data_IF_348109179499
#
_entry.id   IF_348109179499
#
_cell.length_a   1.000
_cell.length_b   1.000
_cell.length_c   1.000
_cell.angle_alpha   90.00
_cell.angle_beta   90.00
_cell.angle_gamma   90.00
#
_symmetry.space_group_name_H-M   'P 1'
#
loop_
_entity.id
_entity.type
_entity.pdbx_description
1 polymer ?
#
# COMPACT_ATOMS: atom_id res chain seq x y z
N UNK A 1 -15.50 -17.53 20.68
CA UNK A 1 -14.72 -16.89 20.66
C UNK A 1 -13.52 -16.57 19.67
N UNK A 2 -13.56 -16.16 18.74
CA UNK A 2 -12.55 -15.58 18.11
C UNK A 2 -10.54 -15.12 18.31
N UNK A 3 -9.97 -15.84 18.07
CA UNK A 3 -8.68 -15.15 18.29
C UNK A 3 -8.23 -14.15 17.11
N UNK A 4 -7.92 -12.61 17.41
CA UNK A 4 -7.25 -12.01 16.94
C UNK A 4 -5.94 -11.95 16.61
N UNK A 5 -5.04 -11.16 16.17
CA UNK A 5 -3.62 -11.35 15.67
C UNK A 5 -3.29 -10.22 15.20
N UNK A 6 -2.39 -9.11 15.45
CA UNK A 6 -1.58 -8.58 14.41
C UNK A 6 -0.20 -9.02 14.01
N UNK A 7 0.26 -8.66 12.65
CA UNK A 7 1.25 -9.26 11.85
C UNK A 7 1.57 -8.39 11.14
N UNK A 8 3.29 -7.90 11.18
CA UNK A 8 3.84 -6.86 10.22
C UNK A 8 4.10 -8.02 9.37
N UNK A 9 4.87 -7.66 8.00
CA UNK A 9 5.48 -8.49 7.18
C UNK A 9 5.55 -8.06 6.32
N UNK A 10 6.23 -8.65 4.95
CA UNK A 10 6.05 -8.59 3.77
C UNK A 10 5.73 -9.38 2.51
N UNK A 11 4.64 -8.51 1.75
CA UNK A 11 4.47 -9.39 0.95
C UNK A 11 4.79 -9.92 -0.05
N UNK A 12 4.62 -11.48 0.24
CA UNK A 12 5.50 -12.14 -0.91
C UNK A 12 4.79 -12.35 -2.32
N UNK A 13 3.59 -12.55 -2.22
CA UNK A 13 2.83 -12.70 -3.96
C UNK A 13 2.11 -11.59 -3.79
N UNK A 14 1.86 -10.93 -4.93
CA UNK A 14 1.04 -10.03 -5.57
C UNK A 14 -0.38 -10.33 -5.44
N UNK A 15 -0.97 -9.46 -4.98
CA UNK A 15 -2.29 -9.50 -4.04
C UNK A 15 -3.57 -9.91 -5.37
N UNK A 16 -3.86 -10.94 -5.22
CA UNK A 16 -4.72 -11.40 -6.47
C UNK A 16 -6.71 -11.06 -5.47
N UNK A 17 -6.99 -10.07 -6.78
CA UNK A 17 -8.56 -9.96 -6.33
C UNK A 17 -9.61 -10.62 -6.98
N UNK A 18 -10.12 -11.22 -6.87
CA UNK A 18 -11.01 -12.33 -7.39
C UNK A 18 -12.51 -11.21 -6.95
N UNK A 19 -13.20 -10.82 -7.94
CA UNK A 19 -14.86 -10.90 -7.99
C UNK A 19 -15.80 -11.22 -9.05
N UNK A 20 -16.65 -12.33 -8.03
CA UNK A 20 -17.59 -13.39 -9.12
C UNK A 20 -19.15 -12.74 -8.81
N UNK A 21 -19.72 -12.87 -10.04
CA UNK A 21 -21.29 -12.33 -9.82
C UNK A 21 -21.78 -13.30 -8.55
N UNK A 22 -22.57 -12.19 -7.91
CA UNK A 22 -23.40 -12.85 -6.94
C UNK A 22 -22.15 -13.74 -5.43
N UNK A 23 -21.33 -13.37 -5.44
CA UNK A 23 -20.66 -13.41 -4.56
C UNK A 23 -19.33 -12.37 -4.23
N UNK A 24 -19.31 -12.51 -2.99
CA UNK A 24 -18.55 -11.11 -2.06
C UNK A 24 -17.18 -11.53 -2.90
N UNK A 25 -16.40 -10.04 -3.61
CA UNK A 25 -14.86 -10.04 -3.46
C UNK A 25 -14.23 -9.99 -2.61
N UNK A 26 -12.97 -10.97 -3.57
CA UNK A 26 -11.74 -11.23 -2.31
C UNK A 26 -10.70 -11.09 -2.49
N UNK A 27 -9.85 -10.34 -1.88
CA UNK A 27 -8.41 -10.73 -1.72
C UNK A 27 -7.69 -11.34 -1.34
N UNK A 28 -6.86 -12.35 -1.89
CA UNK A 28 -5.70 -13.10 -1.50
C UNK A 28 -4.54 -12.80 -1.00
N UNK A 29 -3.33 -13.05 -0.63
CA UNK A 29 -1.75 -12.85 -0.74
C UNK A 29 -0.93 -13.14 0.07
N UNK A 30 -0.11 -13.92 0.21
CA UNK A 30 0.70 -14.22 1.09
C UNK A 30 2.00 -13.30 1.90
N UNK A 31 1.96 -13.57 3.17
CA UNK A 31 2.85 -12.25 3.98
C UNK A 31 3.79 -13.35 4.32
N UNK A 32 4.68 -12.84 4.95
CA UNK A 32 6.11 -13.25 5.27
C UNK A 32 6.14 -12.55 6.44
N UNK A 33 6.55 -12.60 7.53
CA UNK A 33 7.00 -12.30 8.65
C UNK A 33 7.99 -12.59 9.48
N UNK A 34 9.17 -12.30 9.07
CA UNK A 34 10.48 -12.51 10.05
C UNK A 34 10.90 -11.60 10.92
N UNK A 35 11.04 -12.18 12.14
CA UNK A 35 11.46 -11.71 13.42
C UNK A 35 12.82 -11.44 13.01
N UNK A 36 13.26 -10.40 13.43
CA UNK A 36 14.83 -10.13 13.58
C UNK A 36 15.20 -10.39 15.13
N UNK A 37 16.80 -11.23 15.74
CA UNK A 37 17.06 -11.44 16.97
C UNK A 37 18.32 -10.37 17.22
N UNK A 38 18.58 -9.52 17.95
CA UNK A 38 19.95 -9.12 18.25
C UNK A 38 20.98 -10.75 18.41
N UNK A 39 22.05 -11.10 17.84
CA UNK A 39 22.84 -11.74 18.54
C UNK A 39 24.32 -11.33 19.18
N UNK A 40 24.18 -11.57 20.21
CA UNK A 40 25.46 -10.58 21.55
C UNK A 40 26.67 -11.28 20.71
N UNK A 41 26.91 -12.10 20.24
CA UNK A 41 28.32 -13.10 20.41
C UNK A 41 28.87 -12.31 19.34
N UNK A 42 28.23 -12.22 17.96
CA UNK A 42 28.45 -11.25 16.72
C UNK A 42 28.11 -10.10 16.65
N UNK A 43 27.40 -9.91 17.49
CA UNK A 43 27.30 -8.10 17.71
C UNK A 43 26.26 -7.40 16.77
N UNK A 44 25.40 -8.32 16.28
CA UNK A 44 24.83 -8.03 15.15
C UNK A 44 23.34 -8.10 14.80
N UNK A 45 22.43 -7.61 13.99
CA UNK A 45 20.98 -8.36 14.08
C UNK A 45 20.78 -9.44 13.04
N UNK A 46 19.96 -10.51 13.55
CA UNK A 46 20.19 -11.61 12.67
C UNK A 46 18.92 -11.81 12.31
N UNK A 47 18.52 -12.51 11.04
CA UNK A 47 17.22 -12.58 10.26
C UNK A 47 16.91 -14.22 11.17
N UNK A 48 15.90 -14.13 11.71
CA UNK A 48 15.13 -15.32 12.99
C UNK A 48 15.04 -16.29 12.04
N UNK A 49 13.49 -17.13 12.61
CA UNK A 49 12.67 -17.65 11.62
C UNK A 49 11.28 -16.91 10.60
N UNK A 50 11.21 -16.81 9.69
CA UNK A 50 10.32 -16.34 8.47
C UNK A 50 8.46 -17.30 9.09
N UNK A 51 7.91 -16.46 10.23
CA UNK A 51 6.30 -16.88 10.20
C UNK A 51 5.42 -16.57 8.71
N UNK A 52 4.55 -17.45 7.98
CA UNK A 52 4.19 -16.92 6.89
C UNK A 52 2.69 -17.47 6.79
N UNK A 53 2.11 -16.31 6.68
CA UNK A 53 0.35 -16.37 6.51
C UNK A 53 -0.21 -16.11 5.20
N UNK A 54 -1.30 -16.67 5.02
CA UNK A 54 -1.77 -16.21 3.82
C UNK A 54 -3.03 -15.42 4.79
N UNK A 55 -2.97 -14.24 4.19
CA UNK A 55 -4.31 -13.18 4.41
C UNK A 55 -5.42 -13.07 3.38
N UNK A 56 -6.24 -12.73 4.14
CA UNK A 56 -7.76 -12.96 3.24
C UNK A 56 -8.42 -11.51 3.19
N UNK A 57 -8.70 -11.23 2.57
CA UNK A 57 -9.35 -9.55 2.97
C UNK A 57 -10.78 -9.64 2.01
N UNK A 58 -12.38 -9.10 2.48
CA UNK A 58 -13.50 -9.67 1.86
C UNK A 58 -13.59 -7.50 1.75
N UNK A 59 -14.86 -7.89 0.96
CA UNK A 59 -15.89 -6.81 0.38
C UNK A 59 -14.91 -5.34 -0.18
N UNK A 60 -15.23 -4.48 0.61
CA UNK A 60 -14.59 -3.09 0.11
C UNK A 60 -12.57 -3.28 0.83
N UNK A 61 -12.67 -3.64 1.19
CA UNK A 61 -10.84 -3.93 2.14
C UNK A 61 -10.09 -5.13 0.67
N UNK A 62 -10.84 -5.78 0.25
CA UNK A 62 -10.57 -6.88 -0.96
C UNK A 62 -10.28 -5.58 -1.86
N UNK A 63 -11.17 -5.14 -2.11
CA UNK A 63 -10.95 -4.11 -3.91
C UNK A 63 -9.72 -3.27 -3.25
N UNK A 64 -9.73 -2.59 -2.03
CA UNK A 64 -8.88 -1.54 -1.57
C UNK A 64 -7.45 -2.05 -1.49
N UNK A 65 -7.25 -3.27 -1.01
CA UNK A 65 -6.08 -4.20 -0.81
C UNK A 65 -5.00 -4.61 -1.97
N UNK A 66 -5.85 -4.92 -2.87
CA UNK A 66 -5.88 -5.09 -4.73
C UNK A 66 -5.28 -4.23 -4.97
N UNK A 67 -5.72 -3.13 -4.98
CA UNK A 67 -5.56 -1.52 -5.58
C UNK A 67 -4.45 -0.88 -4.97
N UNK A 68 -4.16 -1.17 -3.73
CA UNK A 68 -3.43 -0.27 -2.85
C UNK A 68 -1.83 -0.74 -3.03
N UNK A 69 -1.57 -2.44 -3.30
CA UNK A 69 -0.79 -3.43 -2.44
C UNK A 69 0.20 -4.00 -3.30
N UNK A 70 1.44 -4.26 -3.40
CA UNK A 70 2.12 -5.05 -4.29
C UNK A 70 3.20 -6.14 -4.25
N UNK A 71 3.49 -7.30 -4.41
CA UNK A 71 4.65 -7.98 -3.93
C UNK A 71 5.76 -6.83 -3.40
N UNK A 72 6.49 -7.23 -2.32
CA UNK A 72 7.59 -6.68 -1.89
C UNK A 72 7.52 -5.57 -0.68
N UNK A 73 5.77 -4.83 -0.55
CA UNK A 73 5.86 -4.02 0.41
C UNK A 73 5.43 -4.29 1.66
N UNK A 74 5.76 -3.56 2.85
CA UNK A 74 5.42 -3.98 3.96
C UNK A 74 4.15 -3.52 4.53
N UNK A 75 3.32 -4.49 5.40
CA UNK A 75 2.08 -4.12 5.76
C UNK A 75 1.91 -4.46 7.44
N UNK A 76 0.92 -3.76 7.83
CA UNK A 76 0.63 -4.29 8.79
C UNK A 76 -0.96 -4.43 9.13
N UNK A 77 -1.24 -6.16 9.06
CA UNK A 77 -2.81 -6.90 9.10
C UNK A 77 -2.84 -7.29 10.56
N UNK A 78 -4.49 -6.50 10.96
CA UNK A 78 -4.86 -7.33 11.71
C UNK A 78 -6.10 -7.85 11.34
N UNK A 79 -6.61 -9.05 12.17
CA UNK A 79 -7.62 -9.69 12.30
C UNK A 79 -8.04 -11.33 12.66
N UNK A 80 -8.55 -12.09 12.21
CA UNK A 80 -9.00 -13.05 13.20
C UNK A 80 -7.64 -14.49 12.01
N UNK A 81 -7.26 -15.01 12.91
CA UNK A 81 -6.34 -16.11 12.91
C UNK A 81 -7.24 -17.67 12.76
N UNK A 82 -6.53 -18.22 11.68
CA UNK A 82 -7.29 -19.57 11.09
C UNK A 82 -6.51 -20.56 11.02
N UNK A 83 -6.38 -21.16 11.64
CA UNK A 83 -5.46 -22.20 11.31
C UNK A 83 -6.34 -23.49 10.61
N UNK A 84 -5.93 -24.22 9.55
CA UNK A 84 -6.90 -24.94 8.96
C UNK A 84 -5.46 -26.20 8.82
N UNK A 85 -5.55 -27.35 8.72
CA UNK A 85 -5.49 -28.87 8.68
C UNK A 85 -5.77 -28.88 6.78
N UNK A 86 -5.02 -29.11 5.68
CA UNK A 86 -5.10 -29.35 4.70
C UNK A 86 -4.73 -30.70 4.11
N UNK A 87 -5.15 -31.67 3.15
CA UNK A 87 -4.83 -32.93 2.76
C UNK A 87 -4.98 -33.18 1.41
N UNK A 88 -4.49 -33.43 0.63
CA UNK A 88 -4.46 -34.02 -0.64
C UNK A 88 -3.75 -35.51 -0.84
N UNK A 89 -4.08 -36.42 -1.86
CA UNK A 89 -3.98 -37.59 -1.61
C UNK A 89 -2.21 -38.12 -1.74
N UNK A 90 -1.44 -36.90 -1.91
CA UNK A 90 0.24 -37.02 -1.58
C UNK A 90 0.49 -36.32 -0.56
N UNK A 91 0.15 -35.50 0.56
CA UNK A 91 0.53 -34.25 0.96
C UNK A 91 -0.42 -34.02 2.07
N UNK A 92 -0.10 -33.66 3.23
CA UNK A 92 -1.20 -33.31 4.42
C UNK A 92 -0.27 -32.16 5.41
N UNK A 93 -1.19 -30.92 5.45
CA UNK A 93 -0.27 -29.94 5.93
C UNK A 93 -1.24 -29.02 6.55
N UNK A 94 -0.51 -28.25 7.52
CA UNK A 94 -1.35 -26.51 7.96
C UNK A 94 -0.93 -25.52 7.30
N UNK A 95 -2.43 -24.66 7.01
CA UNK A 95 -2.38 -23.07 6.88
C UNK A 95 -2.66 -22.33 8.06
N UNK A 96 -2.20 -21.55 7.94
CA UNK A 96 -1.99 -20.51 8.95
C UNK A 96 -1.93 -19.34 8.24
N UNK A 97 -3.62 -18.91 8.43
CA UNK A 97 -4.76 -17.78 7.39
C UNK A 97 -4.65 -16.75 8.61
N UNK A 98 -5.09 -15.78 7.56
CA UNK A 98 -5.50 -14.08 8.40
C UNK A 98 -6.66 -14.02 7.92
N UNK A 99 -7.88 -13.56 8.42
CA UNK A 99 -9.24 -13.28 8.06
C UNK A 99 -9.14 -11.94 8.11
N UNK A 100 -8.47 -10.28 7.44
CA UNK A 100 -8.17 -9.28 7.68
C UNK A 100 -9.47 -8.62 7.87
N UNK A 101 -9.41 -7.75 8.87
CA UNK A 101 -10.57 -7.09 9.51
C UNK A 101 -9.53 -5.55 8.93
N UNK A 102 -8.31 -5.06 8.91
CA UNK A 102 -7.77 -3.87 8.81
C UNK A 102 -6.75 -4.01 8.13
N UNK A 103 -6.43 -3.27 7.23
CA UNK A 103 -4.82 -3.68 6.61
C UNK A 103 -4.20 -2.31 6.47
N UNK A 104 -3.07 -2.15 6.59
CA UNK A 104 -2.50 -1.26 6.31
C UNK A 104 -1.05 -1.10 5.68
N UNK A 105 0.20 0.02 5.05
CA UNK A 105 1.16 0.14 4.85
C UNK A 105 1.84 -0.08 6.04
N UNK A 106 3.60 -0.42 6.11
CA UNK A 106 3.94 -0.24 7.41
C UNK A 106 4.92 0.66 6.86
N UNK A 107 4.97 1.88 7.73
CA UNK A 107 5.67 3.51 7.08
C UNK A 107 7.35 3.27 7.50
N UNK A 108 7.44 2.14 8.30
CA UNK A 108 9.07 2.13 8.84
C UNK A 108 9.99 2.68 7.99
N UNK A 109 9.82 2.13 6.80
CA UNK A 109 10.54 2.36 5.68
C UNK A 109 10.09 3.11 4.46
N UNK A 110 9.53 4.08 4.46
CA UNK A 110 8.43 4.65 3.34
C UNK A 110 7.44 5.12 3.45
N UNK A 111 6.89 5.54 2.51
CA UNK A 111 5.84 6.86 2.40
C UNK A 111 4.63 6.00 1.68
N UNK A 112 3.25 6.72 1.86
CA UNK A 112 2.42 6.23 1.48
C UNK A 112 1.30 7.41 1.08
N UNK A 113 0.47 7.46 -0.04
CA UNK A 113 -0.48 8.95 0.11
C UNK A 113 -2.02 8.08 -0.01
N UNK A 114 -3.25 8.60 1.06
CA UNK A 114 -4.27 7.95 1.11
C UNK A 114 -5.17 8.66 0.78
N UNK A 115 -5.94 7.99 -0.15
CA UNK A 115 -7.23 8.34 -0.86
C UNK A 115 -8.31 8.20 -0.33
N UNK A 116 -9.42 8.49 0.35
CA UNK A 116 -10.66 8.49 0.26
C UNK A 116 -11.58 8.32 -0.78
N UNK A 117 -12.24 7.25 -0.72
CA UNK A 117 -13.22 7.07 -1.63
C UNK A 117 -14.64 7.14 -1.51
N UNK A 118 -14.84 8.39 -1.97
CA UNK A 118 -16.47 8.90 -1.72
C UNK A 118 -17.00 7.61 -2.87
N UNK A 119 -18.18 7.22 -2.23
CA UNK A 119 -18.89 6.83 -3.06
C UNK A 119 -19.56 7.33 -4.73
N UNK A 120 -19.54 7.33 -5.90
CA UNK A 120 -19.84 7.89 -6.45
C UNK A 120 -21.96 8.28 -6.63
N UNK A 121 -21.80 9.06 -6.09
CA UNK A 121 -23.50 9.29 -6.28
C UNK A 121 -23.96 9.08 -7.90
N UNK A 122 -25.20 8.20 -7.40
CA UNK A 122 -25.65 7.98 -9.35
C UNK A 122 -25.78 9.07 -9.55
N UNK A 123 -25.31 9.70 -10.79
CA UNK A 123 -25.96 10.58 -11.67
C UNK A 123 -26.69 10.10 -13.07
N UNK A 124 -28.06 11.00 -11.86
CA UNK A 124 -29.64 10.75 -12.08
C UNK A 124 -29.27 11.70 -13.32
N UNK A 125 -29.13 11.28 -14.69
CA UNK A 125 -29.40 11.96 -15.80
C UNK A 125 -30.85 12.49 -16.23
N UNK A 126 -30.79 13.57 -15.50
CA UNK A 126 -32.06 14.40 -15.53
C UNK A 126 -31.89 15.26 -16.73
N UNK A 127 -31.68 14.67 -18.10
CA UNK A 127 -31.59 15.51 -19.26
C UNK A 127 -33.17 16.60 -19.74
N UNK A 128 -32.83 17.68 -19.31
CA UNK A 128 -34.29 18.43 -19.48
C UNK A 128 -34.49 18.89 -21.36
N UNK A 129 -35.67 18.14 -21.88
CA UNK A 129 -35.68 18.66 -22.88
C UNK A 129 -36.20 19.38 -23.10
N UNK A 130 -35.53 20.90 -23.70
CA UNK A 130 -36.07 22.33 -23.77
C UNK A 130 -36.60 22.21 -24.89
N UNK A 131 -38.13 22.64 -24.78
CA UNK A 131 -38.69 22.79 -25.88
C UNK A 131 -38.11 24.03 -26.42
N UNK A 132 -37.93 24.52 -27.60
CA UNK A 132 -37.98 25.70 -27.56
C UNK A 132 -39.17 26.42 -28.29
N UNK A 133 -39.58 27.58 -27.32
CA UNK A 133 -40.29 28.46 -27.47
C UNK A 133 -39.80 29.58 -28.10
N UNK A 134 -39.57 29.93 -29.75
CA UNK A 134 -39.82 31.16 -30.41
C UNK A 134 -40.47 32.26 -29.40
N UNK A 135 -39.65 33.43 -29.65
CA UNK A 135 -40.15 34.74 -29.89
C UNK A 135 -38.76 35.67 -29.78
N UNK A 136 -38.78 36.62 -30.75
CA UNK A 136 -38.22 38.01 -31.28
C UNK A 136 -37.35 38.51 -30.32
N UNK A 137 -36.08 39.16 -30.46
CA UNK A 137 -34.82 40.49 -30.53
C UNK A 137 -35.81 41.63 -30.60
N UNK A 138 -36.01 42.75 -29.38
CA UNK A 138 -35.78 44.12 -29.44
C UNK A 138 -34.35 44.49 -28.91
N UNK A 139 -33.73 45.29 -29.27
CA UNK A 139 -32.84 46.34 -29.06
C UNK A 139 -32.63 47.37 -28.26
N UNK A 140 -31.45 48.16 -27.97
CA UNK A 140 -31.17 49.41 -27.61
C UNK A 140 -31.47 49.82 -26.22
N UNK A 141 -31.01 50.87 -25.47
CA UNK A 141 -29.58 51.47 -25.34
C UNK A 141 -28.90 51.88 -24.17
N UNK A 142 -27.69 51.66 -24.28
CA UNK A 142 -26.97 52.78 -23.37
C UNK A 142 -27.38 53.53 -22.11
N UNK A 143 -26.43 53.66 -21.25
CA UNK A 143 -27.17 55.19 -20.41
C UNK A 143 -26.61 54.95 -18.57
N UNK A 144 -24.82 55.11 -17.97
CA UNK A 144 -24.29 55.37 -17.36
C UNK A 144 -24.73 55.28 -15.99
N UNK A 145 -23.51 54.77 -14.64
CA UNK A 145 -22.83 55.16 -13.85
C UNK A 145 -23.58 55.29 -12.26
N UNK A 146 -22.81 54.31 -11.03
CA UNK A 146 -22.67 54.65 -10.17
C UNK A 146 -23.74 54.57 -8.52
N UNK A 147 -22.93 53.97 -7.92
CA UNK A 147 -22.81 54.30 -6.47
C UNK A 147 -21.85 53.18 -6.08
N UNK A 148 -20.81 53.63 -4.55
CA UNK A 148 -20.10 53.22 -4.00
C UNK A 148 -20.46 52.15 -2.69
N UNK A 149 -19.75 51.67 -2.36
CA UNK A 149 -19.40 50.93 -0.92
C UNK A 149 -18.53 49.35 -0.84
N UNK A 150 -17.69 49.74 -0.08
CA UNK A 150 -16.83 49.29 1.05
C UNK A 150 -16.80 48.08 1.14
N UNK A 151 -15.29 47.42 1.23
CA UNK A 151 -14.83 47.27 2.28
C UNK A 151 -14.82 45.38 3.13
N UNK A 152 -13.64 45.91 3.87
CA UNK A 152 -13.32 44.15 4.22
C UNK A 152 -12.74 42.40 3.38
N UNK A 153 -11.70 42.34 3.15
CA UNK A 153 -10.61 42.11 3.93
C UNK A 153 -10.56 41.21 4.54
N UNK A 154 -9.82 40.09 4.23
CA UNK A 154 -9.38 39.43 5.24
C UNK A 154 -8.48 38.08 4.31
N UNK A 155 -7.44 37.77 4.58
CA UNK A 155 -6.12 37.38 3.79
C UNK A 155 -5.37 36.87 5.36
N UNK A 156 -5.59 35.69 5.27
CA UNK A 156 -4.37 35.21 6.38
C UNK A 156 -3.20 35.11 6.12
N UNK A 157 -2.59 36.08 6.58
CA UNK A 157 -0.75 35.88 6.65
C UNK A 157 -0.49 34.76 7.23
N UNK A 158 0.85 34.62 7.35
CA UNK A 158 1.62 33.31 7.80
C UNK A 158 1.74 33.51 9.02
N UNK A 159 2.41 32.08 9.76
CA UNK A 159 3.45 32.36 11.33
C UNK A 159 4.38 31.28 10.82
N UNK A 160 5.91 31.72 11.85
CA UNK A 160 6.93 32.12 10.75
C UNK A 160 7.77 31.32 10.90
N UNK A 161 8.82 30.77 10.65
CA UNK A 161 10.40 30.19 10.33
C UNK A 161 11.03 29.70 11.70
N UNK A 162 11.47 28.54 11.87
CA UNK A 162 12.50 27.94 12.79
C UNK A 162 13.51 27.95 11.36
N UNK A 163 14.68 27.59 11.03
CA UNK A 163 15.59 27.16 10.14
C UNK A 163 17.14 26.79 11.01
N UNK A 164 16.76 25.70 10.79
CA UNK A 164 18.52 24.75 11.69
C UNK A 164 18.81 24.39 10.33
N UNK A 165 20.00 24.42 9.71
CA UNK A 165 20.90 23.92 9.08
C UNK A 165 21.93 22.86 10.05
N UNK A 166 21.73 21.24 9.45
CA UNK A 166 22.78 20.25 9.98
C UNK A 166 23.28 19.39 8.49
N UNK A 167 24.15 20.20 8.21
CA UNK A 167 25.68 19.29 7.67
C UNK A 167 25.29 17.88 7.42
N UNK A 168 26.12 17.76 6.00
CA UNK A 168 25.76 16.21 5.24
C UNK A 168 27.38 16.24 5.82
N UNK A 169 27.34 14.78 6.10
CA UNK A 169 28.81 13.86 6.12
C UNK A 169 29.21 13.34 4.82
N UNK A 170 30.28 13.79 4.49
CA UNK A 170 31.10 13.00 3.12
C UNK A 170 30.40 11.77 3.14
N UNK A 171 30.97 11.37 1.86
CA UNK A 171 31.42 9.64 1.56
C UNK A 171 32.96 9.50 1.33
N UNK A 172 33.36 8.56 2.01
CA UNK A 172 34.60 7.97 1.29
C UNK A 172 34.81 6.90 0.31
N UNK A 173 35.29 8.00 -0.85
CA UNK A 173 36.40 7.08 -1.76
C UNK A 173 35.97 5.65 -2.41
N UNK A 174 35.40 5.86 -3.72
CA UNK A 174 35.82 4.34 -4.33
C UNK A 174 37.03 3.91 -4.43
N UNK A 175 37.94 3.04 -4.03
CA UNK A 175 39.17 2.76 -4.83
C UNK A 175 38.81 1.50 -5.96
N UNK A 176 39.18 1.89 -6.70
CA UNK A 176 38.89 0.61 -8.09
C UNK A 176 40.53 0.09 -7.78
N UNK A 177 40.46 -1.93 -7.61
CA UNK A 177 41.78 -2.23 -8.56
C UNK A 177 41.70 -3.50 -8.49
N UNK A 178 41.88 -4.04 -9.89
CA UNK A 178 42.42 -5.35 -9.88
C UNK A 178 42.10 -6.47 -9.20
N UNK A 179 42.02 -7.80 -9.77
CA UNK A 179 42.34 -8.80 -9.60
C UNK A 179 41.15 -10.13 -9.61
N UNK A 180 41.38 -10.47 -10.87
CA UNK A 180 41.13 -11.54 -11.56
C UNK A 180 42.09 -12.65 -12.04
N UNK A 181 42.68 -13.66 -12.57
CA UNK A 181 41.88 -15.12 -11.61
C UNK A 181 43.30 -16.15 -11.17
N UNK A 182 42.68 -17.04 -10.24
CA UNK A 182 43.86 -18.97 -10.54
C UNK A 182 42.51 -19.41 -10.60
N UNK A 183 43.23 -20.20 -11.68
CA UNK A 183 42.71 -21.65 -11.74
C UNK A 183 42.91 -22.61 -10.42
N UNK A 184 42.74 -23.69 -9.99
CA UNK A 184 42.90 -25.09 -9.65
C UNK A 184 41.72 -26.04 -10.09
N UNK A 185 42.13 -27.00 -10.57
CA UNK A 185 41.51 -28.08 -10.65
C UNK A 185 42.12 -28.92 -9.83
N UNK A 186 40.76 -29.64 -9.54
CA UNK A 186 41.63 -31.28 -8.88
C UNK A 186 40.25 -32.00 -8.99
N UNK A 187 40.75 -33.11 -10.40
CA UNK A 187 40.16 -34.02 -10.54
C UNK A 187 40.59 -35.04 -9.47
N UNK A 188 39.88 -36.34 -9.82
CA UNK A 188 40.13 -38.13 -9.16
C UNK A 188 40.44 -38.33 -8.18
N UNK A 189 39.45 -39.37 -7.40
CA UNK A 189 39.74 -41.03 -7.51
C UNK A 189 38.86 -41.46 -6.82
N UNK A 190 37.40 -42.02 -7.60
CA UNK A 190 37.62 -43.60 -7.30
C UNK A 190 38.32 -44.72 -6.70
N UNK A 191 37.29 -45.42 -6.54
CA UNK A 191 37.16 -46.71 -5.91
C UNK A 191 37.29 -46.77 -4.41
N UNK A 192 36.08 -47.64 -3.40
CA UNK A 192 35.89 -48.62 -3.75
C UNK A 192 34.27 -48.96 -2.67
#
# INVERSE_FOLDING_TARGET
>A
MSTTVTVIGTIATDPRTTSAPGKATFCTFRLASTDRRFDREQNLWVDGETNWFTVNAFRSLAAHAGASFTKGQRVVVHGRLRVRRWETEEKSGTSVEIEADAIGHDLRWGVTAFSRRTPAEPEISDSPESQAVDSPESETVDGSEGFAGADAGATPQGWPGAAAEAEAPQSPGTASDAGAPVSGASALRSAA
#
